data_IF_919046974965
#
_entry.id   IF_919046974965
#
_cell.length_a   1.000
_cell.length_b   1.000
_cell.length_c   1.000
_cell.angle_alpha   90.00
_cell.angle_beta   90.00
_cell.angle_gamma   90.00
#
_symmetry.space_group_name_H-M   'P 1'
#
loop_
_entity.id
_entity.type
_entity.pdbx_description
1 polymer ?
#
# COMPACT_ATOMS: atom_id res chain seq x y z
N UNK A 1 3.63 -13.65 -3.65
CA UNK A 1 2.36 -14.47 -4.40
C UNK A 1 1.10 -13.72 -3.65
N UNK A 2 1.06 -12.70 -2.39
CA UNK A 2 -0.11 -11.93 -2.13
C UNK A 2 0.09 -10.66 -3.10
N UNK A 3 1.40 -10.10 -2.86
CA UNK A 3 1.79 -8.89 -4.14
C UNK A 3 1.16 -9.29 -5.89
N UNK A 4 1.37 -10.21 -6.01
CA UNK A 4 1.01 -10.77 -7.48
C UNK A 4 -0.39 -10.75 -8.00
N UNK A 5 -1.01 -11.11 -6.48
CA UNK A 5 -2.51 -11.54 -6.78
C UNK A 5 -3.29 -9.83 -6.28
N UNK A 6 -2.74 -9.17 -5.05
CA UNK A 6 -2.87 -7.59 -5.13
C UNK A 6 -2.84 -6.96 -6.56
N UNK A 7 -1.78 -6.87 -7.14
CA UNK A 7 -1.46 -6.29 -8.57
C UNK A 7 -2.39 -7.08 -9.62
N UNK A 8 -2.82 -8.58 -9.81
CA UNK A 8 -3.29 -8.64 -10.06
C UNK A 8 -4.93 -8.24 -10.48
N UNK A 9 -5.85 -8.53 -9.31
CA UNK A 9 -6.77 -7.38 -8.67
C UNK A 9 -7.00 -6.09 -9.11
N UNK A 10 -6.11 -5.31 -9.44
CA UNK A 10 -6.20 -3.89 -9.47
C UNK A 10 -5.77 -3.76 -10.82
N UNK A 11 -5.14 -4.87 -11.34
CA UNK A 11 -4.65 -4.67 -12.53
C UNK A 11 -3.09 -3.90 -13.03
N UNK A 12 -2.47 -3.62 -11.81
CA UNK A 12 -1.74 -2.79 -11.91
C UNK A 12 0.11 -4.10 -11.96
N UNK A 13 1.03 -3.65 -11.41
CA UNK A 13 2.46 -4.40 -11.92
C UNK A 13 2.63 -4.71 -10.32
N UNK A 14 3.59 -6.06 -10.29
CA UNK A 14 3.96 -5.91 -9.45
C UNK A 14 5.79 -6.59 -9.45
N UNK A 15 6.14 -4.80 -8.42
CA UNK A 15 7.30 -4.58 -8.58
C UNK A 15 8.28 -5.49 -7.42
N UNK A 16 7.49 -6.35 -6.74
CA UNK A 16 8.18 -7.69 -5.93
C UNK A 16 8.43 -6.76 -4.65
N UNK A 17 10.26 -6.98 -3.72
CA UNK A 17 10.54 -6.68 -2.75
C UNK A 17 10.93 -5.02 -2.68
N UNK A 18 10.48 -4.32 -2.07
CA UNK A 18 10.46 -2.70 -2.39
C UNK A 18 11.48 -2.24 -0.96
N UNK A 19 11.92 -1.23 -0.61
CA UNK A 19 12.80 -0.80 0.44
C UNK A 19 12.66 0.69 0.75
N UNK A 20 12.79 1.22 1.67
CA UNK A 20 12.50 2.72 2.28
C UNK A 20 12.91 3.35 1.22
N UNK A 21 12.03 4.87 0.61
CA UNK A 21 12.65 5.40 -0.33
C UNK A 21 11.79 5.14 -1.95
N UNK A 22 11.37 3.94 -2.41
CA UNK A 22 10.97 3.61 -3.07
C UNK A 22 9.52 4.25 -3.33
N UNK A 23 8.95 4.55 -4.47
CA UNK A 23 7.42 5.16 -4.84
C UNK A 23 6.45 4.13 -5.44
N UNK A 24 5.87 3.68 -4.61
CA UNK A 24 5.23 2.17 -4.82
C UNK A 24 3.75 2.93 -4.43
N UNK A 25 2.31 2.92 -5.12
CA UNK A 25 0.72 3.25 -4.76
C UNK A 25 0.22 2.38 -3.81
N UNK A 26 0.55 0.72 -3.68
CA UNK A 26 0.24 0.01 -2.87
C UNK A 26 1.40 -0.80 -2.59
N UNK A 27 1.42 -1.06 -0.98
CA UNK A 27 2.12 -2.11 -0.33
C UNK A 27 2.04 -3.08 0.72
N UNK A 28 2.32 -4.06 0.25
CA UNK A 28 1.40 -5.18 0.47
C UNK A 28 2.34 -6.04 1.65
N UNK A 29 1.93 -6.49 2.79
CA UNK A 29 2.61 -6.79 3.91
C UNK A 29 1.94 -8.12 4.34
N UNK A 30 2.64 -9.09 5.24
CA UNK A 30 2.25 -10.19 5.74
C UNK A 30 1.49 -9.89 6.98
N UNK A 31 0.30 -10.52 7.43
CA UNK A 31 -0.46 -10.45 9.07
C UNK A 31 0.94 -10.71 10.01
N UNK A 32 1.62 -10.29 10.05
CA UNK A 32 2.79 -10.26 11.24
C UNK A 32 3.44 -9.27 11.49
N UNK A 33 3.33 -9.44 12.75
CA UNK A 33 4.14 -7.69 13.93
C UNK A 33 5.25 -7.36 12.96
N UNK A 34 6.31 -8.30 12.59
CA UNK A 34 7.78 -7.81 12.24
C UNK A 34 7.73 -6.68 10.44
N UNK A 35 6.50 -7.82 10.10
CA UNK A 35 6.30 -6.93 8.45
C UNK A 35 5.46 -6.02 8.70
N UNK A 36 4.69 -5.44 9.65
CA UNK A 36 3.74 -4.53 9.82
C UNK A 36 4.85 -3.38 10.37
N UNK A 37 5.82 -3.66 11.16
CA UNK A 37 6.57 -2.93 11.44
C UNK A 37 7.50 -2.08 10.53
N UNK A 38 8.31 -3.10 9.06
CA UNK A 38 8.68 -2.54 8.48
C UNK A 38 7.43 -1.63 7.24
N UNK A 39 6.57 -2.14 7.20
CA UNK A 39 5.58 -1.36 5.93
C UNK A 39 5.31 0.16 6.97
N UNK A 40 5.43 0.28 8.45
CA UNK A 40 5.42 1.35 8.60
C UNK A 40 6.62 2.21 8.27
N UNK A 41 8.05 1.52 8.19
CA UNK A 41 9.03 2.43 7.69
C UNK A 41 8.95 2.84 6.57
N UNK A 42 8.30 2.10 5.54
CA UNK A 42 8.53 1.69 3.99
C UNK A 42 7.47 3.28 3.59
N UNK A 43 6.60 3.06 4.37
CA UNK A 43 5.29 4.10 4.24
C UNK A 43 5.57 5.20 4.95
N UNK A 44 6.52 5.72 5.64
CA UNK A 44 6.99 6.89 6.60
C UNK A 44 7.78 7.87 5.23
N UNK A 45 8.72 6.78 4.64
CA UNK A 45 9.82 7.12 4.02
C UNK A 45 9.57 7.12 2.87
N UNK A 46 8.18 7.02 2.11
CA UNK A 46 8.10 7.26 1.00
C UNK A 46 7.32 8.55 0.17
N UNK A 47 8.05 8.90 -0.64
CA UNK A 47 7.70 10.26 -1.31
C UNK A 47 6.10 11.01 -1.36
N UNK A 48 5.20 9.80 -1.58
CA UNK A 48 3.58 9.51 -1.04
C UNK A 48 3.25 8.69 -0.52
N UNK A 49 2.53 8.47 0.74
CA UNK A 49 2.28 7.46 1.51
C UNK A 49 0.95 6.57 0.66
N UNK A 50 1.82 5.09 0.35
CA UNK A 50 0.74 3.97 -0.20
C UNK A 50 -0.53 4.00 0.52
N UNK A 51 -1.63 3.14 -0.07
CA UNK A 51 -2.19 2.22 0.24
C UNK A 51 -1.36 0.83 0.75
N UNK A 52 -1.80 0.84 2.16
CA UNK A 52 -1.40 -0.35 2.47
C UNK A 52 -2.08 -1.90 2.74
N UNK A 53 -2.11 -2.94 2.06
CA UNK A 53 -2.85 -4.32 2.00
C UNK A 53 -2.18 -5.31 2.87
N UNK A 54 -2.80 -5.43 3.89
CA UNK A 54 -2.23 -6.48 4.72
C UNK A 54 -2.72 -8.23 4.45
N UNK A 55 -2.43 -8.89 4.09
CA UNK A 55 -2.07 -10.40 4.21
C UNK A 55 -2.38 -11.08 4.64
N UNK A 56 -4.07 -11.65 4.79
CA UNK A 56 -3.92 -12.98 6.33
C UNK A 56 -3.20 -14.25 5.43
N UNK A 57 -2.45 -14.29 6.82
CA UNK A 57 -1.40 -15.47 6.14
C UNK A 57 -1.95 -17.01 7.00
N UNK A 58 -3.49 -16.59 7.40
CA UNK A 58 -4.12 -17.94 7.88
C UNK A 58 -5.56 -17.71 7.94
N UNK A 59 -6.40 -18.61 7.74
CA UNK A 59 -7.81 -18.93 7.94
C UNK A 59 -8.31 -18.35 9.22
N UNK A 60 -7.69 -17.94 10.44
CA UNK A 60 -7.98 -17.73 11.50
C UNK A 60 -7.76 -15.93 11.51
N UNK A 61 -8.79 -15.28 11.78
CA UNK A 61 -8.27 -13.88 12.45
C UNK A 61 -7.05 -13.79 12.70
N UNK A 62 -6.51 -12.22 12.28
CA UNK A 62 -5.19 -12.25 13.01
C UNK A 62 -4.70 -11.93 14.34
N UNK A 63 -4.00 -12.10 15.29
CA UNK A 63 -3.63 -11.91 16.19
C UNK A 63 -3.83 -10.16 16.91
N UNK A 64 -4.33 -10.35 18.02
CA UNK A 64 -4.90 -9.18 18.82
C UNK A 64 -3.59 -7.98 18.41
N UNK A 65 -2.55 -8.49 18.67
CA UNK A 65 -0.91 -7.25 18.25
C UNK A 65 -1.18 -6.98 16.76
N UNK A 66 -1.14 -7.84 16.34
CA UNK A 66 -1.13 -7.40 14.59
C UNK A 66 -2.70 -6.58 14.06
N UNK A 67 -3.55 -6.48 14.91
CA UNK A 67 -4.88 -5.63 14.66
C UNK A 67 -4.49 -4.73 14.96
N UNK A 68 -3.82 -4.14 16.17
CA UNK A 68 -3.17 -3.14 17.35
C UNK A 68 -2.23 -1.95 16.12
N UNK A 69 -1.25 -2.96 15.85
CA UNK A 69 -0.29 -2.24 14.65
C UNK A 69 -1.24 -1.82 13.58
N UNK A 70 -1.94 -2.55 13.20
CA UNK A 70 -3.00 -2.29 11.72
C UNK A 70 -3.39 -0.95 12.03
N UNK A 71 -3.97 -0.48 13.21
CA UNK A 71 -4.93 0.39 13.77
C UNK A 71 -3.88 1.96 13.87
N UNK A 72 -2.83 1.69 14.10
CA UNK A 72 -1.73 2.61 14.52
C UNK A 72 -1.01 2.92 12.58
N UNK A 73 -1.33 1.84 11.83
CA UNK A 73 -0.73 2.43 10.79
C UNK A 73 -1.71 3.33 10.12
N UNK A 74 -3.14 2.94 9.98
CA UNK A 74 -4.52 3.87 9.83
C UNK A 74 -4.08 5.22 9.42
N UNK A 75 -3.40 6.22 10.58
CA UNK A 75 -3.48 7.28 10.54
C UNK A 75 -2.71 8.22 9.59
N UNK A 76 -1.69 7.42 9.15
CA UNK A 76 -0.23 7.44 8.55
C UNK A 76 -0.02 7.16 7.11
N UNK A 77 -1.11 6.36 6.85
CA UNK A 77 -1.39 5.71 4.89
C UNK A 77 -3.18 6.25 5.07
N UNK A 78 -3.02 6.73 3.27
CA UNK A 78 -4.19 6.72 2.89
C UNK A 78 -5.59 5.61 3.11
N UNK A 79 -5.26 4.53 3.25
CA UNK A 79 -6.03 3.40 3.66
C UNK A 79 -4.76 2.14 4.25
N UNK A 80 -6.00 1.23 4.99
CA UNK A 80 -5.23 0.02 5.59
C UNK A 80 -6.32 -1.23 4.93
N UNK A 81 -6.13 -2.15 4.04
CA UNK A 81 -7.41 -3.12 3.70
C UNK A 81 -6.47 -4.44 3.44
N UNK A 82 -7.79 -5.73 3.87
CA UNK A 82 -7.67 -6.87 4.09
C UNK A 82 -7.84 -8.11 3.30
N UNK A 83 -6.93 -8.06 2.99
CA UNK A 83 -6.73 -9.61 1.99
C UNK A 83 -6.76 -10.88 2.44
N UNK A 84 -8.01 -11.28 2.69
CA UNK A 84 -8.41 -12.46 3.67
C UNK A 84 -8.07 -14.14 2.86
N UNK A 85 -7.65 -14.61 3.52
CA UNK A 85 -6.87 -16.11 2.87
C UNK A 85 -8.00 -16.54 2.05
N UNK A 86 -7.94 -16.65 0.96
CA UNK A 86 -8.41 -17.24 -0.43
C UNK A 86 -8.18 -18.90 -0.10
N UNK A 87 -8.96 -19.39 0.32
CA UNK A 87 -8.87 -20.97 0.05
C UNK A 87 -8.86 -21.38 -1.17
N UNK A 88 -9.35 -21.51 -1.87
CA UNK A 88 -9.27 -21.70 -3.81
C UNK A 88 -7.78 -21.13 -4.49
N UNK A 89 -7.18 -20.44 -3.81
CA UNK A 89 -6.24 -19.71 -4.62
C UNK A 89 -4.77 -21.47 -4.82
N UNK A 90 -5.37 -22.00 -3.54
CA UNK A 90 -4.03 -23.51 -3.39
C UNK A 90 -4.49 -24.60 -4.70
N UNK A 91 -5.70 -24.46 -4.83
CA UNK A 91 -6.11 -25.56 -6.25
C UNK A 91 -5.89 -24.52 -7.48
N UNK A 92 -5.55 -23.44 -7.61
CA UNK A 92 -5.31 -22.88 -8.73
C UNK A 92 -4.52 -22.97 -9.68
N UNK A 93 -4.09 -23.05 -10.76
CA UNK A 93 -2.88 -23.31 -11.39
C UNK A 93 -2.17 -21.63 -11.99
N UNK A 94 -3.16 -20.82 -12.12
CA UNK A 94 -2.65 -19.67 -12.26
C UNK A 94 -3.32 -18.32 -10.94
N UNK A 95 -2.96 -17.84 -10.16
CA UNK A 95 -4.06 -17.74 -8.73
C UNK A 95 -3.90 -16.59 -9.08
N UNK A 96 -3.04 -15.92 -9.17
CA UNK A 96 -3.35 -14.55 -9.92
C UNK A 96 -4.53 -13.88 -10.97
N UNK A 97 -4.37 -14.24 -11.66
CA UNK A 97 -5.35 -14.37 -13.19
C UNK A 97 -6.80 -14.99 -13.19
N UNK A 98 -6.90 -16.32 -12.20
CA UNK A 98 -7.97 -17.21 -11.87
C UNK A 98 -8.58 -16.60 -10.76
N UNK A 99 -8.09 -15.37 -9.81
CA UNK A 99 -8.51 -14.59 -8.61
C UNK A 99 -9.37 -13.71 -9.41
N UNK A 100 -8.45 -13.10 -10.19
CA UNK A 100 -8.97 -11.86 -11.34
C UNK A 100 -10.36 -12.20 -11.82
N UNK A 101 -10.09 -13.28 -12.70
CA UNK A 101 -11.47 -13.43 -13.50
C UNK A 101 -12.77 -14.04 -12.73
N UNK A 102 -12.19 -14.34 -11.31
CA UNK A 102 -13.72 -14.48 -10.33
C UNK A 102 -14.33 -13.34 -9.74
N UNK A 103 -13.13 -12.61 -9.44
CA UNK A 103 -13.19 -11.20 -8.78
C UNK A 103 -14.00 -10.38 -9.73
N UNK A 104 -14.13 -10.18 -10.87
CA UNK A 104 -15.15 -9.57 -12.02
C UNK A 104 -15.88 -10.45 -12.63
N UNK A 105 -16.43 -11.26 -12.40
CA UNK A 105 -16.94 -12.28 -13.17
C UNK A 105 -18.57 -11.52 -12.93
N UNK A 106 -19.68 -11.76 -14.26
CA UNK A 106 -20.91 -11.29 -13.90
C UNK A 106 -21.99 -12.34 -13.45
N UNK A 107 -21.30 -13.48 -13.16
CA UNK A 107 -22.20 -14.56 -12.36
C UNK A 107 -20.92 -15.00 -11.26
N UNK A 108 -20.82 -14.27 -9.91
CA UNK A 108 -20.06 -14.92 -8.97
C UNK A 108 -20.41 -15.65 -8.17
N UNK A 109 -19.39 -16.72 -8.21
CA UNK A 109 -19.63 -18.08 -7.08
C UNK A 109 -19.65 -17.15 -5.50
N UNK A 110 -20.15 -17.86 -4.35
CA UNK A 110 -20.62 -17.34 -3.40
C UNK A 110 -18.96 -16.60 -2.54
N UNK A 111 -18.13 -17.70 -3.05
CA UNK A 111 -16.69 -17.54 -2.37
C UNK A 111 -16.32 -16.45 -2.76
N UNK A 112 -16.01 -15.74 -4.30
CA UNK A 112 -15.74 -14.48 -4.83
C UNK A 112 -15.89 -13.26 -4.41
N UNK A 113 -17.62 -13.38 -3.91
CA UNK A 113 -18.21 -12.26 -3.25
C UNK A 113 -16.68 -11.06 -2.50
N UNK A 114 -16.54 -12.04 -1.38
CA UNK A 114 -15.53 -11.44 -0.45
C UNK A 114 -14.78 -10.59 -1.02
N UNK A 115 -13.97 -11.32 -2.20
CA UNK A 115 -12.79 -10.77 -3.04
C UNK A 115 -13.28 -9.63 -4.10
N UNK A 116 -14.32 -10.09 -4.33
CA UNK A 116 -15.28 -8.92 -5.36
C UNK A 116 -15.08 -7.64 -4.26
N UNK A 117 -15.52 -7.64 -3.16
CA UNK A 117 -15.72 -6.31 -2.11
C UNK A 117 -14.22 -5.80 -1.81
N UNK A 118 -13.32 -7.04 -1.83
CA UNK A 118 -11.97 -6.55 -0.74
C UNK A 118 -11.37 -5.76 -2.32
N UNK A 119 -11.89 -6.44 -3.74
CA UNK A 119 -11.20 -5.61 -5.04
C UNK A 119 -11.95 -3.71 -5.27
N UNK A 120 -12.99 -3.84 -5.17
CA UNK A 120 -13.37 -2.63 -4.96
C UNK A 120 -13.14 -1.98 -3.95
N UNK A 121 -13.09 -2.03 -2.86
CA UNK A 121 -12.58 -1.55 -2.00
C UNK A 121 -11.25 -0.74 -1.78
N UNK A 122 -10.35 -1.47 -2.56
CA UNK A 122 -8.81 -1.14 -2.83
C UNK A 122 -8.51 -0.35 -3.80
N UNK A 123 -9.66 -0.60 -5.45
CA UNK A 123 -9.70 0.26 -6.22
C UNK A 123 -9.94 1.71 -5.74
N UNK A 124 -10.70 1.55 -4.94
CA UNK A 124 -11.42 2.75 -4.70
C UNK A 124 -9.96 3.63 -3.59
N UNK A 125 -9.66 3.04 -2.49
CA UNK A 125 -8.46 3.81 -1.96
C UNK A 125 -7.33 4.09 -3.15
N UNK A 126 -6.98 3.67 -4.14
CA UNK A 126 -5.93 3.41 -4.98
C UNK A 126 -6.20 4.74 -5.80
N UNK A 127 -7.61 4.75 -6.03
CA UNK A 127 -8.37 6.04 -7.17
C UNK A 127 -8.01 7.40 -5.89
N UNK A 128 -8.55 7.53 -4.96
CA UNK A 128 -8.86 8.22 -4.10
C UNK A 128 -6.70 8.54 -4.00
N UNK A 129 -6.13 7.43 -3.62
CA UNK A 129 -4.41 8.10 -3.63
C UNK A 129 -4.19 9.30 -4.80
N UNK A 130 -4.21 8.36 -6.23
CA UNK A 130 -4.22 9.34 -7.36
C UNK A 130 -4.80 10.54 -7.98
N UNK A 131 -5.93 10.85 -7.18
CA UNK A 131 -6.78 12.16 -7.63
C UNK A 131 -6.09 12.78 -6.49
N UNK A 132 -5.25 12.72 -5.72
CA UNK A 132 -5.27 13.81 -4.55
C UNK A 132 -3.92 14.43 -4.94
N UNK A 133 -4.49 16.07 -5.13
CA UNK A 133 -3.25 16.99 -6.05
C UNK A 133 -2.11 16.85 -5.06
N UNK A 134 -1.85 15.73 -4.41
CA UNK A 134 -0.12 16.20 -3.38
C UNK A 134 0.38 15.08 -4.36
N UNK A 135 0.14 14.90 -5.38
CA UNK A 135 1.12 13.43 -6.52
C UNK A 135 1.28 14.67 -7.37
N UNK A 136 1.26 16.14 -7.16
CA UNK A 136 1.69 16.93 -8.40
C UNK A 136 2.48 17.75 -7.83
N UNK A 137 3.76 17.27 -7.34
CA UNK A 137 5.03 17.90 -6.55
C UNK A 137 6.27 17.43 -6.51
N UNK A 138 6.75 17.15 -7.65
CA UNK A 138 8.44 17.27 -8.08
C UNK A 138 8.45 17.65 -9.36
N UNK A 139 8.67 18.74 -10.17
CA UNK A 139 9.40 19.01 -11.01
C UNK A 139 9.43 20.56 -11.50
N UNK A 140 10.01 21.14 -10.37
CA UNK A 140 11.06 22.32 -11.65
C UNK A 140 12.20 22.94 -10.16
N UNK A 141 13.01 22.37 -9.76
CA UNK A 141 13.96 23.01 -9.35
C UNK A 141 14.40 24.68 -9.85
N UNK A 142 13.76 25.21 -9.05
CA UNK A 142 14.28 26.73 -9.77
C UNK A 142 16.14 27.03 -9.01
N UNK A 143 17.12 26.54 -9.74
CA UNK A 143 17.96 26.92 -9.62
C UNK A 143 18.12 28.23 -9.33
N UNK A 144 18.16 28.81 -7.74
CA UNK A 144 18.50 30.42 -7.85
C UNK A 144 19.65 30.40 -6.83
N UNK A 145 20.86 31.04 -7.15
CA UNK A 145 22.29 30.79 -6.06
C UNK A 145 22.22 31.17 -5.26
N UNK A 146 22.99 30.59 -4.21
CA UNK A 146 23.28 31.42 -2.40
C UNK A 146 24.08 32.67 -2.78
N UNK A 147 23.25 33.81 -2.81
CA UNK A 147 23.86 35.25 -2.23
C UNK A 147 24.13 34.61 -0.68
N UNK A 148 25.48 34.29 -0.14
CA UNK A 148 26.62 34.88 1.19
C UNK A 148 26.52 36.15 1.67
N UNK A 149 25.01 36.24 2.77
CA UNK A 149 25.94 37.47 3.28
C UNK A 149 25.39 36.72 4.92
N UNK A 150 26.84 36.78 5.48
CA UNK A 150 26.52 36.24 6.98
C UNK A 150 26.95 37.38 8.08
N UNK A 151 25.75 37.67 8.99
CA UNK A 151 25.60 38.99 9.99
C UNK A 151 26.84 39.41 10.71
N UNK A 152 26.84 40.90 10.12
CA UNK A 152 27.77 41.75 11.03
C UNK A 152 27.16 42.33 12.17
N UNK A 153 27.68 41.30 12.97
CA UNK A 153 27.40 41.74 14.54
C UNK A 153 28.08 42.61 15.25
N UNK A 154 27.88 43.84 15.58
CA UNK A 154 28.78 44.85 16.53
C UNK A 154 28.62 44.51 17.51
N UNK A 155 29.96 44.37 18.18
CA UNK A 155 30.40 44.63 19.32
C UNK A 155 30.65 46.09 19.43
N UNK A 156 29.76 47.08 20.37
CA UNK A 156 30.42 48.52 20.86
C UNK A 156 30.73 47.85 22.16
N UNK A 157 31.65 48.50 23.08
CA UNK A 157 32.54 48.41 24.02
C UNK A 157 32.06 49.18 24.95
#
# INVERSE_FOLDING_TARGET
>A
MATSIVAALIGGEDFGVIAPGDDVDVLVCRSVSHQLTLATRIAAAAPVAPVVVISADSPRSAPHQVRERARMLEPNVPAVVWLDWIEQARSMSTPPADLRAAAISDDPEPWSLRLRAFRHTLIAAVTDLLSSPASVGLDDPQTSSPDEEQPRLRRTS
#
